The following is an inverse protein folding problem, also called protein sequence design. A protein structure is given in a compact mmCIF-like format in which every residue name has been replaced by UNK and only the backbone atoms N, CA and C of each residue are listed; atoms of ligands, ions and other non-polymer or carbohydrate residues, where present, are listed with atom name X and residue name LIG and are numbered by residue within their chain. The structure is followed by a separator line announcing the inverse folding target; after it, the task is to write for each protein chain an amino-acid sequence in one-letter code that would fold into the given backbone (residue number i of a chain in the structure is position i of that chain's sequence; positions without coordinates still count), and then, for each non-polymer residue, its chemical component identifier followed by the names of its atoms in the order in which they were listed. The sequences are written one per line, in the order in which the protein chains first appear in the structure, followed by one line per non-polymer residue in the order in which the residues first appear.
data_IF_744047927476
#
_entry.id   IF_744047927476
#
_cell.length_a   1.000
_cell.length_b   1.000
_cell.length_c   1.000
_cell.angle_alpha   90.00
_cell.angle_beta   90.00
_cell.angle_gamma   90.00
#
_symmetry.space_group_name_H-M   'P 1'
#
loop_
_entity.id
_entity.type
_entity.pdbx_description
1 polymer ?
#
# COMPACT_ATOMS: atom_id res chain seq x y z
N UNK A 1 17.84 -10.24 17.02
CA UNK A 1 18.94 -9.37 15.56
C UNK A 1 18.05 -9.21 14.55
N UNK A 2 16.79 -10.15 13.91
CA UNK A 2 16.80 -9.78 12.61
C UNK A 2 14.91 -8.66 12.84
N UNK A 3 14.46 -8.86 13.81
CA UNK A 3 13.80 -7.59 14.18
C UNK A 3 14.68 -6.03 14.37
N UNK A 4 15.10 -6.06 14.89
CA UNK A 4 16.55 -5.06 14.80
C UNK A 4 17.08 -4.72 14.18
N UNK A 5 17.40 -5.66 12.79
CA UNK A 5 18.01 -5.39 11.32
C UNK A 5 16.60 -4.42 10.30
N UNK A 6 15.41 -5.05 10.90
CA UNK A 6 14.44 -4.47 9.61
C UNK A 6 13.80 -3.16 10.86
N UNK A 7 13.81 -2.60 11.95
CA UNK A 7 13.55 -1.99 12.15
C UNK A 7 14.41 -0.71 12.22
N UNK A 8 16.16 -1.13 12.21
CA UNK A 8 16.68 -0.06 11.35
C UNK A 8 17.02 0.40 9.98
N UNK A 9 16.21 -0.76 9.49
CA UNK A 9 16.44 -0.81 7.63
C UNK A 9 15.15 0.32 7.55
N UNK A 10 13.74 0.07 8.43
CA UNK A 10 12.07 1.33 8.53
C UNK A 10 12.56 2.46 8.69
N UNK A 11 13.52 3.00 10.16
CA UNK A 11 14.24 3.97 10.38
C UNK A 11 15.18 4.82 9.31
N UNK A 12 15.81 4.12 8.36
CA UNK A 12 16.42 4.17 7.41
C UNK A 12 15.40 4.93 6.24
N UNK A 13 14.67 4.25 5.92
CA UNK A 13 13.40 4.76 4.38
C UNK A 13 13.03 5.78 5.17
N UNK A 14 12.16 5.42 6.57
CA UNK A 14 11.29 6.65 6.92
C UNK A 14 12.52 8.34 7.13
N UNK A 15 13.65 8.26 7.45
CA UNK A 15 14.68 9.51 8.05
C UNK A 15 14.37 9.94 6.20
N UNK A 16 14.77 8.88 5.00
CA UNK A 16 15.00 9.32 3.86
C UNK A 16 13.70 10.24 3.30
N UNK A 17 12.74 9.52 3.79
CA UNK A 17 11.17 10.65 3.24
C UNK A 17 10.67 11.56 3.75
N UNK A 18 11.17 11.90 4.90
CA UNK A 18 11.54 12.96 5.90
C UNK A 18 12.04 13.95 5.53
N UNK A 19 13.58 13.65 5.01
CA UNK A 19 14.83 14.18 4.50
C UNK A 19 14.67 15.10 3.65
N UNK A 20 13.46 14.11 2.73
CA UNK A 20 13.07 14.74 1.07
C UNK A 20 12.13 16.23 1.42
N UNK A 21 11.02 15.76 2.02
CA UNK A 21 9.94 16.46 2.73
C UNK A 21 10.51 17.71 3.17
N UNK A 22 11.41 17.66 4.05
CA UNK A 22 12.36 18.82 4.01
C UNK A 22 13.14 19.46 3.34
N UNK A 23 13.83 19.20 2.18
CA UNK A 23 14.63 19.83 1.45
C UNK A 23 13.32 20.10 0.53
N UNK A 24 12.33 19.69 0.16
CA UNK A 24 11.14 20.30 -0.96
C UNK A 24 10.88 21.49 -0.15
N UNK A 25 10.22 21.75 1.34
CA UNK A 25 10.35 22.96 1.94
C UNK A 25 11.03 23.95 1.81
N UNK A 26 12.33 23.65 1.75
CA UNK A 26 13.57 24.50 2.07
C UNK A 26 13.49 24.97 0.69
N UNK A 27 13.31 24.41 -0.25
CA UNK A 27 13.62 24.71 -2.08
C UNK A 27 12.61 25.84 -1.93
N UNK A 28 11.14 25.06 -1.73
CA UNK A 28 9.84 26.10 -1.50
C UNK A 28 9.97 27.49 -1.00
N UNK A 29 10.23 27.75 0.13
CA UNK A 29 10.81 28.86 0.76
C UNK A 29 11.91 29.41 -0.04
N UNK A 30 12.72 29.22 -0.44
CA UNK A 30 14.02 29.99 -1.57
C UNK A 30 13.00 30.49 -2.18
N UNK A 31 12.35 29.53 -3.20
CA UNK A 31 11.82 29.95 -4.61
C UNK A 31 10.74 31.07 -3.89
N UNK A 32 10.14 30.90 -3.43
CA UNK A 32 9.28 32.21 -2.74
C UNK A 32 9.57 33.36 -2.30
N UNK A 33 10.38 33.25 -1.49
CA UNK A 33 11.24 34.62 -1.15
C UNK A 33 12.35 35.29 -2.37
N UNK A 34 12.83 34.49 -3.56
CA UNK A 34 13.11 34.82 -4.50
C UNK A 34 12.30 35.93 -5.20
N UNK A 35 10.63 35.19 -6.04
CA UNK A 35 9.81 35.51 -6.36
C UNK A 35 9.39 36.79 -5.42
N UNK A 36 9.48 36.66 -4.37
CA UNK A 36 8.83 38.21 -3.65
C UNK A 36 9.96 39.20 -2.90
N UNK A 37 11.31 39.04 -3.60
CA UNK A 37 12.22 39.79 -2.70
C UNK A 37 12.16 41.39 -2.98
N UNK A 38 11.16 41.91 -3.53
CA UNK A 38 11.31 42.91 -3.95
C UNK A 38 9.85 43.70 -3.78
N UNK A 39 9.25 42.85 -2.74
CA UNK A 39 7.77 42.79 -1.99
C UNK A 39 7.88 43.39 -0.58
N UNK A 40 6.87 44.17 -0.27
CA UNK A 40 6.84 44.59 1.58
C UNK A 40 7.15 43.67 2.39
N UNK A 41 7.84 43.50 3.57
CA UNK A 41 8.95 42.78 4.07
C UNK A 41 7.59 41.86 4.77
N UNK A 42 6.15 42.38 4.70
CA UNK A 42 4.74 41.88 5.36
C UNK A 42 4.17 40.54 4.40
N UNK A 43 4.63 40.92 3.33
CA UNK A 43 3.85 39.97 2.03
C UNK A 43 4.85 38.81 2.55
N UNK A 44 6.47 39.01 2.09
CA UNK A 44 7.05 37.93 2.47
C UNK A 44 7.10 37.27 3.41
N UNK A 45 7.07 37.76 4.61
CA UNK A 45 6.98 36.48 5.75
C UNK A 45 5.55 35.75 5.68
N UNK A 46 4.20 36.50 5.18
CA UNK A 46 2.82 35.93 4.85
C UNK A 46 2.72 34.48 4.03
N UNK A 47 4.14 35.07 2.81
CA UNK A 47 4.21 33.49 1.74
C UNK A 47 5.04 32.29 2.70
N UNK A 48 5.76 33.24 3.08
CA UNK A 48 6.93 32.08 3.86
C UNK A 48 5.79 31.46 4.66
N UNK A 49 5.38 31.87 5.79
CA UNK A 49 4.04 31.30 6.75
C UNK A 49 3.30 30.45 6.09
N UNK A 50 3.13 30.86 4.60
CA UNK A 50 2.16 29.90 3.96
C UNK A 50 2.45 28.60 3.15
N UNK A 51 4.00 28.57 3.16
CA UNK A 51 4.81 27.67 2.75
C UNK A 51 4.96 26.53 4.07
N UNK A 52 5.29 27.38 5.06
CA UNK A 52 5.85 26.65 6.49
C UNK A 52 4.37 25.68 6.75
N UNK A 53 2.85 26.74 6.49
CA UNK A 53 2.00 25.76 6.88
C UNK A 53 1.51 24.88 6.05
N UNK A 54 2.69 24.33 4.80
CA UNK A 54 1.95 23.57 3.53
C UNK A 54 0.17 24.01 2.94
N UNK A 55 0.08 25.45 3.13
CA UNK A 55 -1.49 25.57 2.96
C UNK A 55 -0.95 26.66 1.41
N UNK A 56 -0.20 26.79 1.09
CA UNK A 56 0.55 27.38 0.03
C UNK A 56 -0.11 26.42 -1.39
N UNK A 57 -0.11 25.72 -1.76
CA UNK A 57 -0.63 25.45 -3.08
C UNK A 57 -2.23 25.72 -2.62
N UNK A 58 -3.42 25.69 -1.78
CA UNK A 58 -4.32 25.55 -2.11
C UNK A 58 -4.58 27.03 -2.16
N UNK A 59 -3.92 28.08 -1.30
CA UNK A 59 -3.96 29.45 -1.97
C UNK A 59 -3.53 30.00 -3.11
N UNK A 60 -2.66 29.44 -3.91
CA UNK A 60 -2.45 29.49 -4.95
C UNK A 60 -3.40 28.94 -6.04
N UNK A 61 -3.87 28.09 -6.08
CA UNK A 61 -4.68 27.90 -6.86
C UNK A 61 -6.35 28.63 -6.65
N UNK A 62 -6.64 28.56 -5.43
CA UNK A 62 -7.28 29.71 -4.96
C UNK A 62 -6.91 31.12 -6.40
N UNK A 63 -5.89 31.69 -5.97
CA UNK A 63 -5.54 32.53 -6.75
C UNK A 63 -5.83 32.76 -8.12
N UNK A 64 -5.11 31.22 -8.44
CA UNK A 64 -5.43 31.16 -10.20
C UNK A 64 -6.85 31.28 -10.67
N UNK A 65 -7.71 30.48 -9.88
CA UNK A 65 -9.16 30.23 -10.27
C UNK A 65 -9.42 31.80 -10.17
N UNK A 66 -9.55 32.45 -9.42
CA UNK A 66 -9.89 34.10 -9.15
C UNK A 66 -9.24 35.02 -10.36
N UNK A 67 -8.36 34.62 -11.13
CA UNK A 67 -7.63 35.05 -12.24
C UNK A 67 -7.40 36.44 -11.91
N UNK A 68 -6.45 36.60 -10.30
CA UNK A 68 -5.85 37.92 -10.37
C UNK A 68 -4.58 37.85 -10.52
N UNK A 69 -4.89 39.72 -10.96
CA UNK A 69 -3.73 40.13 -11.16
C UNK A 69 -2.35 40.08 -10.78
N UNK A 70 -1.25 39.97 -11.75
CA UNK A 70 0.01 39.72 -11.11
C UNK A 70 0.44 41.04 -9.87
N UNK A 71 0.87 40.76 -8.98
CA UNK A 71 1.09 42.25 -8.06
C UNK A 71 2.08 43.15 -8.56
N UNK A 72 2.50 44.60 -8.39
CA UNK A 72 3.41 45.30 -8.76
C UNK A 72 4.38 44.37 -7.53
N UNK A 73 6.03 44.51 -8.97
CA UNK A 73 6.76 44.08 -7.90
C UNK A 73 7.79 42.82 -7.96
N UNK A 74 6.60 41.80 -8.11
CA UNK A 74 6.42 39.75 -7.83
C UNK A 74 6.75 39.80 -9.60
N UNK A 75 8.55 39.10 -9.80
CA UNK A 75 8.93 38.27 -10.91
C UNK A 75 7.83 37.62 -11.82
N UNK A 76 6.79 37.10 -11.31
CA UNK A 76 5.98 35.88 -11.87
C UNK A 76 4.24 36.20 -11.38
N UNK A 77 3.74 36.11 -12.76
CA UNK A 77 2.06 35.79 -12.59
C UNK A 77 1.86 34.58 -11.29
N UNK A 78 0.65 35.00 -10.56
CA UNK A 78 0.14 33.89 -9.75
C UNK A 78 0.12 32.25 -10.54
N UNK A 79 -0.06 32.05 -12.05
CA UNK A 79 -0.10 31.01 -12.92
C UNK A 79 0.75 30.73 -12.58
N UNK A 80 2.41 31.45 -13.26
CA UNK A 80 3.88 30.51 -13.06
C UNK A 80 4.19 30.32 -11.46
N UNK A 81 4.10 30.86 -11.01
CA UNK A 81 4.33 30.79 -9.23
C UNK A 81 3.94 28.97 -8.76
N UNK A 82 2.66 29.04 -9.15
CA UNK A 82 1.53 28.03 -9.02
C UNK A 82 2.77 26.48 -9.28
N UNK A 83 2.70 26.76 -10.90
CA UNK A 83 3.58 25.80 -11.08
C UNK A 83 4.98 25.38 -10.70
N UNK A 84 5.59 26.42 -10.75
CA UNK A 84 6.82 26.48 -10.36
C UNK A 84 7.46 25.63 -8.63
N UNK A 85 5.99 26.05 -8.35
CA UNK A 85 5.92 25.54 -6.71
C UNK A 85 5.72 23.99 -6.88
N UNK A 86 4.49 23.64 -7.40
CA UNK A 86 4.21 22.33 -7.67
C UNK A 86 4.95 21.36 -8.24
N UNK A 87 5.70 22.05 -8.97
CA UNK A 87 7.11 21.16 -9.93
C UNK A 87 8.21 20.97 -8.68
N UNK A 88 8.53 21.60 -7.98
CA UNK A 88 9.37 21.56 -7.01
C UNK A 88 8.69 20.74 -6.00
N UNK A 89 8.48 20.83 -5.93
CA UNK A 89 6.96 19.35 -4.63
C UNK A 89 7.02 17.96 -5.06
N UNK A 90 6.87 18.27 -6.92
CA UNK A 90 6.69 16.54 -7.22
C UNK A 90 8.34 15.92 -7.57
N UNK A 91 9.25 17.05 -7.82
CA UNK A 91 10.47 16.50 -8.06
C UNK A 91 11.23 16.19 -6.82
N UNK A 92 11.17 17.52 -6.04
CA UNK A 92 11.91 16.99 -4.72
C UNK A 92 11.44 16.28 -3.50
N UNK A 93 9.89 15.89 -3.33
CA UNK A 93 9.12 15.26 -2.54
C UNK A 93 9.07 13.92 -2.91
N UNK A 94 7.71 14.14 -4.15
CA UNK A 94 6.83 13.20 -4.13
C UNK A 94 7.94 11.92 -5.13
N UNK A 95 8.68 11.86 -5.88
CA UNK A 95 9.32 11.42 -6.94
C UNK A 95 10.57 10.65 -5.95
N UNK A 96 11.29 10.85 -5.01
CA UNK A 96 12.51 10.79 -4.46
C UNK A 96 11.35 9.53 -3.37
N UNK A 97 10.36 10.51 -2.56
CA UNK A 97 9.55 9.04 -1.67
C UNK A 97 9.34 8.22 -1.84
N UNK A 98 8.46 8.16 -3.71
CA UNK A 98 7.93 6.95 -4.25
C UNK A 98 9.27 5.93 -4.60
N UNK A 99 10.65 6.46 -4.53
CA UNK A 99 11.38 5.56 -4.85
C UNK A 99 11.94 4.68 -3.76
N UNK A 100 12.15 5.78 -2.82
CA UNK A 100 12.19 4.73 -1.16
C UNK A 100 11.09 3.88 -0.48
N UNK A 101 9.95 4.75 -0.91
CA UNK A 101 9.08 3.48 -0.34
C UNK A 101 8.62 2.01 -1.18
N UNK A 102 8.98 2.56 -2.37
CA UNK A 102 9.28 0.98 -3.62
C UNK A 102 10.36 0.31 -3.27
N UNK A 103 11.31 0.95 -2.60
CA UNK A 103 12.62 0.12 -2.05
C UNK A 103 12.57 -0.35 -0.89
N UNK A 104 11.74 -0.05 0.12
CA UNK A 104 11.31 -0.39 1.23
C UNK A 104 10.02 -1.42 1.02
N UNK A 105 9.42 -1.18 0.05
CA UNK A 105 8.35 -2.50 -0.34
C UNK A 105 9.13 -3.73 -0.69
N UNK A 106 10.06 -3.61 -1.54
CA UNK A 106 10.93 -4.79 -2.30
C UNK A 106 11.52 -5.58 -1.47
N UNK A 107 12.11 -4.35 -0.55
CA UNK A 107 13.20 -5.03 0.65
C UNK A 107 13.25 -5.85 2.27
N UNK A 108 11.29 -5.70 2.07
CA UNK A 108 11.33 -6.01 3.55
C UNK A 108 9.74 -7.21 2.76
N UNK A 109 9.19 -8.18 3.84
CA UNK A 109 8.29 -8.76 3.85
C UNK A 109 7.04 -7.75 3.07
N UNK A 110 6.62 -8.20 1.90
CA UNK A 110 5.43 -7.12 1.57
C UNK A 110 4.02 -7.18 1.99
N UNK A 111 4.49 -6.24 3.05
CA UNK A 111 3.26 -6.19 4.24
C UNK A 111 2.22 -5.16 3.46
N UNK A 112 0.92 -5.23 3.34
CA UNK A 112 -0.12 -4.63 3.08
C UNK A 112 -0.10 -3.00 3.12
N UNK A 113 0.35 -2.79 4.40
CA UNK A 113 0.33 -1.26 4.99
C UNK A 113 1.70 -0.61 3.89
N UNK A 114 2.55 -1.21 3.51
CA UNK A 114 4.12 -0.50 2.94
C UNK A 114 3.24 -0.39 1.47
N UNK A 115 2.34 -1.86 0.59
CA UNK A 115 1.81 -1.16 -0.30
C UNK A 115 0.73 -0.08 -0.22
N UNK A 116 0.08 -0.10 0.95
CA UNK A 116 -1.23 1.20 0.89
C UNK A 116 -0.13 2.57 0.32
N UNK A 117 0.90 2.84 1.51
CA UNK A 117 1.77 3.81 1.26
C UNK A 117 1.88 4.12 -0.23
N UNK A 118 2.86 3.23 -0.43
CA UNK A 118 3.77 3.40 -2.28
C UNK A 118 2.58 3.71 -2.85
N UNK A 119 1.22 3.29 -2.48
CA UNK A 119 0.22 3.54 -3.41
C UNK A 119 -0.07 4.79 -3.32
N UNK A 120 -0.32 5.80 -2.15
CA UNK A 120 -0.84 6.55 -1.99
C UNK A 120 -0.44 7.51 -2.34
N UNK A 121 1.48 7.75 -2.43
CA UNK A 121 2.53 8.03 -2.52
C UNK A 121 2.48 8.61 -4.09
N UNK A 122 2.53 7.78 -4.90
CA UNK A 122 1.83 7.13 -6.05
C UNK A 122 0.78 8.21 -7.23
N UNK A 123 -0.22 7.83 -6.09
CA UNK A 123 -1.27 8.64 -6.53
C UNK A 123 -1.52 10.19 -5.93
N UNK A 124 -0.75 10.79 -4.72
CA UNK A 124 -0.25 12.23 -5.00
C UNK A 124 0.48 12.75 -5.95
N UNK A 125 1.44 12.22 -6.05
CA UNK A 125 2.84 12.39 -7.18
C UNK A 125 1.79 12.53 -8.91
N UNK A 126 0.85 12.11 -9.04
CA UNK A 126 -0.27 11.83 -10.31
C UNK A 126 -1.36 12.56 -9.87
N UNK A 127 -1.54 13.30 -9.13
CA UNK A 127 -2.72 14.45 -8.59
C UNK A 127 -1.80 15.29 -8.59
N UNK A 128 -0.69 15.78 -8.13
CA UNK A 128 -0.10 17.32 -8.77
C UNK A 128 0.57 17.49 -9.76
N UNK A 129 0.68 15.98 -10.72
CA UNK A 129 1.50 16.46 -11.69
C UNK A 129 0.17 16.49 -12.87
N UNK A 130 -1.40 16.23 -12.35
CA UNK A 130 -2.36 16.17 -13.56
C UNK A 130 -2.99 17.74 -13.12
N UNK A 131 -2.59 18.50 -11.86
CA UNK A 131 -2.81 19.87 -10.82
C UNK A 131 -1.74 20.72 -12.25
N UNK A 132 -0.86 20.45 -12.32
CA UNK A 132 0.21 21.33 -13.17
C UNK A 132 -0.13 20.94 -14.41
N UNK A 133 -0.99 19.86 -15.24
CA UNK A 133 -1.54 20.05 -16.17
C UNK A 133 -2.58 19.69 -16.54
N UNK A 134 -3.84 20.50 -15.70
CA UNK A 134 -4.76 21.36 -15.79
C UNK A 134 -4.32 22.90 -16.89
N UNK A 135 -3.15 23.21 -15.92
CA UNK A 135 -2.92 24.32 -16.28
C UNK A 135 -1.88 24.81 -17.54
N UNK A 136 -1.71 24.00 -18.49
CA UNK A 136 -0.85 24.26 -19.29
C UNK A 136 -1.39 23.57 -20.86
N UNK A 137 -2.02 22.84 -20.73
CA UNK A 137 -3.30 22.08 -22.32
C UNK A 137 -2.81 20.65 -22.14
N UNK A 138 -4.26 20.02 -22.10
CA UNK A 138 -4.81 19.00 -21.51
C UNK A 138 -4.65 17.51 -22.36
N UNK A 139 -4.75 17.47 -23.77
CA UNK A 139 -5.19 16.27 -24.64
C UNK A 139 -3.76 15.67 -25.00
N UNK A 140 -2.62 16.10 -24.80
CA UNK A 140 -1.28 15.21 -25.13
C UNK A 140 -1.11 14.09 -23.58
N UNK A 141 -0.97 14.95 -22.98
CA UNK A 141 -0.64 14.68 -21.34
C UNK A 141 -1.47 13.58 -21.03
N UNK A 142 -2.81 13.49 -20.70
CA UNK A 142 -3.88 12.54 -21.12
C UNK A 142 -3.57 11.17 -21.77
N UNK A 143 -3.26 11.86 -23.38
CA UNK A 143 -3.49 10.73 -24.39
C UNK A 143 -1.88 9.87 -23.88
N UNK A 144 -1.13 10.46 -23.06
CA UNK A 144 0.43 10.20 -23.00
C UNK A 144 0.57 9.32 -21.97
N UNK A 145 -0.14 9.50 -21.21
CA UNK A 145 -0.37 8.82 -19.70
C UNK A 145 -1.44 7.31 -19.62
N UNK A 146 -2.55 7.64 -20.46
CA UNK A 146 -3.53 6.29 -20.98
C UNK A 146 -2.56 5.45 -21.58
N UNK A 147 -1.83 5.91 -22.95
CA UNK A 147 -0.82 5.04 -23.28
C UNK A 147 -0.26 3.98 -22.35
N UNK A 148 0.41 5.28 -21.24
CA UNK A 148 1.56 4.74 -20.92
C UNK A 148 1.31 3.50 -19.60
N UNK A 149 -0.46 3.32 -19.42
CA UNK A 149 -0.95 2.70 -18.43
C UNK A 149 -1.38 1.57 -19.68
N UNK A 150 -1.84 1.92 -20.70
CA UNK A 150 -2.06 0.49 -21.38
C UNK A 150 -1.22 -0.24 -21.89
N UNK A 151 0.18 0.21 -22.16
CA UNK A 151 1.14 -0.33 -22.11
C UNK A 151 1.71 -0.88 -20.96
N UNK A 152 1.95 -0.17 -19.57
CA UNK A 152 2.07 -0.93 -18.94
C UNK A 152 1.47 -2.27 -18.13
N UNK A 153 0.15 -2.38 -18.07
CA UNK A 153 -1.23 -3.51 -18.06
C UNK A 153 -1.16 -4.51 -19.50
N UNK A 154 -0.56 -4.00 -20.41
CA UNK A 154 -0.13 -5.20 -21.94
C UNK A 154 1.08 -5.84 -21.01
N UNK A 155 2.11 -5.11 -20.77
CA UNK A 155 3.49 -5.69 -20.49
C UNK A 155 3.22 -6.59 -19.08
N UNK A 156 2.71 -6.29 -17.94
CA UNK A 156 2.22 -7.25 -17.10
C UNK A 156 1.20 -8.25 -17.52
N UNK A 157 0.25 -7.73 -18.26
CA UNK A 157 -0.39 -9.27 -18.93
C UNK A 157 0.11 -10.36 -19.53
N UNK A 158 1.16 -9.56 -19.90
CA UNK A 158 1.78 -10.81 -21.13
C UNK A 158 3.09 -11.29 -20.06
N UNK A 159 3.93 -11.25 -19.29
CA UNK A 159 4.19 -11.47 -18.29
C UNK A 159 3.98 -12.35 -17.00
N UNK A 160 2.90 -12.09 -16.77
CA UNK A 160 1.95 -13.36 -16.02
C UNK A 160 1.85 -14.48 -16.52
N UNK A 161 2.30 -15.35 -15.69
CA UNK A 161 1.71 -16.47 -16.23
C UNK A 161 0.49 -17.06 -16.69
N UNK A 162 0.31 -17.62 -17.78
CA UNK A 162 -0.72 -17.85 -18.35
C UNK A 162 -2.10 -18.29 -17.40
N UNK A 163 -1.68 -19.42 -16.46
CA UNK A 163 -2.67 -19.74 -15.83
C UNK A 163 -3.47 -18.57 -14.52
N UNK A 164 -2.62 -17.70 -14.24
CA UNK A 164 -3.44 -16.40 -13.42
C UNK A 164 -3.99 -15.24 -14.34
N UNK A 165 -4.21 -15.40 -15.40
CA UNK A 165 -4.68 -14.35 -16.43
C UNK A 165 -6.11 -14.42 -16.11
N UNK A 166 -6.73 -15.91 -15.96
CA UNK A 166 -8.21 -15.78 -15.65
C UNK A 166 -8.52 -15.27 -14.10
N UNK A 167 -8.04 -14.88 -13.08
CA UNK A 167 -7.96 -13.99 -12.18
C UNK A 167 -8.42 -12.63 -12.34
N UNK A 168 -7.85 -11.87 -13.26
CA UNK A 168 -8.30 -10.84 -13.53
C UNK A 168 -9.86 -10.84 -13.76
N UNK A 169 -10.40 -11.41 -14.75
CA UNK A 169 -11.69 -11.35 -14.89
C UNK A 169 -12.69 -12.33 -14.38
N UNK A 170 -12.04 -12.58 -13.42
CA UNK A 170 -13.24 -13.20 -12.41
C UNK A 170 -14.05 -12.59 -11.73
N UNK A 171 -14.86 -12.78 -11.55
CA UNK A 171 -15.99 -11.64 -10.73
C UNK A 171 -16.58 -12.78 -9.25
N UNK A 172 -15.52 -13.63 -9.32
CA UNK A 172 -15.94 -14.71 -7.41
C UNK A 172 -16.02 -13.26 -6.58
N UNK A 173 -17.08 -13.62 -6.11
CA UNK A 173 -17.19 -13.51 -4.61
C UNK A 173 -16.37 -13.90 -3.70
N UNK A 174 -16.11 -13.64 -2.23
CA UNK A 174 -15.33 -13.71 -1.39
C UNK A 174 -15.95 -15.48 -0.92
N UNK A 175 -17.09 -15.35 -0.25
CA UNK A 175 -17.56 -16.78 -0.31
C UNK A 175 -17.72 -17.67 -1.78
N UNK A 176 -17.56 -17.19 -2.54
CA UNK A 176 -17.28 -18.28 -3.77
C UNK A 176 -16.26 -18.24 -4.13
N UNK A 177 -14.94 -17.93 -3.40
CA UNK A 177 -13.73 -17.93 -3.39
C UNK A 177 -13.40 -18.79 -2.53
N UNK A 178 -13.17 -18.67 -1.70
CA UNK A 178 -13.36 -19.39 -0.65
C UNK A 178 -13.65 -21.17 -0.48
N UNK A 179 -15.05 -21.20 -1.06
CA UNK A 179 -15.53 -22.29 -1.39
C UNK A 179 -14.62 -23.27 -2.87
N UNK A 180 -14.10 -22.37 -3.24
CA UNK A 180 -13.60 -22.85 -4.39
C UNK A 180 -12.30 -23.18 -4.40
N UNK A 181 -11.53 -22.75 -3.54
CA UNK A 181 -10.07 -22.88 -2.78
C UNK A 181 -10.55 -24.35 -2.08
N UNK A 182 -11.18 -24.48 -1.23
CA UNK A 182 -11.66 -25.80 -0.26
C UNK A 182 -11.86 -26.92 -1.18
N UNK A 183 -12.46 -26.61 -2.24
CA UNK A 183 -13.02 -27.84 -3.50
C UNK A 183 -11.77 -28.60 -4.71
N UNK A 184 -11.09 -27.37 -4.98
CA UNK A 184 -10.06 -27.58 -5.86
C UNK A 184 -8.55 -27.36 -5.68
N UNK A 185 -8.53 -27.54 -4.29
CA UNK A 185 -6.87 -27.35 -3.80
C UNK A 185 -6.80 -28.81 -3.41
N UNK A 186 -5.55 -29.57 -3.84
CA UNK A 186 -5.44 -30.89 -3.71
C UNK A 186 -4.52 -30.97 -2.98
N UNK A 187 -3.93 -30.08 -1.85
CA UNK A 187 -2.72 -29.79 -0.93
C UNK A 187 -3.60 -29.63 0.25
N UNK A 188 -3.77 -30.80 1.44
CA UNK A 188 -4.54 -29.97 2.58
C UNK A 188 -4.07 -28.73 3.73
N UNK A 189 -2.87 -28.46 3.60
CA UNK A 189 -2.16 -26.78 3.83
C UNK A 189 -2.42 -25.91 2.88
N UNK A 190 -3.01 -26.13 1.78
CA UNK A 190 -3.82 -25.22 0.98
C UNK A 190 -5.45 -25.05 1.67
N UNK A 191 -6.05 -26.51 2.03
CA UNK A 191 -7.57 -26.65 2.16
C UNK A 191 -7.77 -26.21 3.97
N UNK A 192 -6.78 -26.08 4.72
CA UNK A 192 -6.68 -25.65 6.00
C UNK A 192 -7.26 -24.13 6.08
N UNK A 193 -6.55 -23.00 5.12
CA UNK A 193 -6.86 -21.70 5.11
C UNK A 193 -8.22 -21.47 5.16
N UNK A 194 -9.40 -22.25 4.87
CA UNK A 194 -10.59 -22.54 5.09
C UNK A 194 -10.99 -21.23 6.68
N UNK A 195 -10.27 -22.11 7.33
CA UNK A 195 -10.63 -21.57 8.37
C UNK A 195 -9.89 -19.48 9.25
N UNK A 196 -8.93 -19.35 8.32
CA UNK A 196 -8.83 -17.72 8.29
C UNK A 196 -10.04 -16.95 7.77
N UNK A 197 -10.18 -17.80 6.55
CA UNK A 197 -11.61 -16.93 6.05
C UNK A 197 -12.76 -16.45 7.40
N UNK A 198 -13.49 -15.34 7.07
CA UNK A 198 -14.42 -15.20 7.34
C UNK A 198 -15.38 -16.56 7.51
N UNK A 199 -16.31 -16.76 8.52
CA UNK A 199 -16.88 -18.32 9.13
C UNK A 199 -18.09 -17.94 7.84
N UNK A 200 -18.53 -16.65 7.81
CA UNK A 200 -19.90 -17.03 6.76
C UNK A 200 -19.61 -16.87 5.03
N UNK A 201 -18.30 -17.40 4.82
CA UNK A 201 -17.88 -17.50 3.72
C UNK A 201 -18.19 -19.02 3.25
N UNK A 202 -17.32 -20.03 4.03
CA UNK A 202 -17.62 -21.30 4.33
C UNK A 202 -18.46 -22.01 4.99
N UNK A 203 -19.51 -21.16 5.80
CA UNK A 203 -20.71 -21.81 6.20
C UNK A 203 -21.51 -22.72 5.27
N UNK A 204 -21.59 -22.09 4.42
CA UNK A 204 -22.74 -23.05 3.08
C UNK A 204 -21.98 -24.62 3.11
N UNK A 205 -20.87 -24.56 3.21
CA UNK A 205 -19.90 -25.83 2.47
C UNK A 205 -19.40 -26.46 3.98
N UNK A 206 -20.04 -26.48 5.35
CA UNK A 206 -19.20 -26.50 6.89
C UNK A 206 -19.37 -28.13 7.09
N UNK A 207 -20.04 -29.11 6.55
CA UNK A 207 -20.48 -30.29 6.50
C UNK A 207 -19.13 -31.45 6.00
N UNK A 208 -19.44 -30.20 4.76
CA UNK A 208 -17.87 -30.82 3.88
C UNK A 208 -16.39 -30.48 4.61
N UNK A 209 -16.44 -29.65 4.80
CA UNK A 209 -15.30 -29.07 6.19
C UNK A 209 -14.73 -30.13 7.60
N UNK A 210 -16.36 -29.96 7.82
CA UNK A 210 -16.15 -31.02 9.44
C UNK A 210 -16.06 -32.27 8.39
N UNK A 211 -15.98 -33.40 7.83
CA UNK A 211 -15.77 -34.18 6.97
C UNK A 211 -14.17 -34.48 6.93
N UNK A 212 -14.04 -33.69 5.87
CA UNK A 212 -12.76 -33.55 5.26
C UNK A 212 -11.40 -33.97 7.08
N UNK A 213 -11.54 -32.54 7.67
CA UNK A 213 -10.75 -32.35 8.52
C UNK A 213 -10.68 -33.68 9.73
N UNK A 214 -11.80 -34.11 10.03
CA UNK A 214 -12.06 -35.50 10.85
C UNK A 214 -11.11 -36.19 10.02
N UNK A 215 -11.16 -36.82 8.74
CA UNK A 215 -10.38 -37.80 7.93
C UNK A 215 -8.98 -37.72 8.00
N UNK A 216 -8.71 -36.51 8.12
CA UNK A 216 -7.04 -35.95 7.76
C UNK A 216 -6.40 -36.09 9.31
N UNK A 217 -7.07 -35.35 10.17
CA UNK A 217 -6.47 -35.21 11.44
C UNK A 217 -5.78 -36.02 12.08
N UNK A 218 -5.86 -37.18 12.02
CA UNK A 218 -5.26 -38.40 12.25
C UNK A 218 -3.81 -38.46 12.29
N UNK A 219 -4.30 -38.34 10.41
CA UNK A 219 -2.49 -38.26 9.88
C UNK A 219 -1.80 -37.25 10.14
N UNK A 220 -2.15 -35.86 10.28
CA UNK A 220 -1.27 -34.90 10.87
C UNK A 220 -1.10 -34.69 12.03
N UNK A 221 -1.21 -35.18 13.12
CA UNK A 221 -1.42 -35.71 14.46
C UNK A 221 -0.33 -36.76 14.75
N UNK A 222 -0.04 -37.60 13.83
CA UNK A 222 1.01 -38.08 13.94
C UNK A 222 2.39 -37.79 12.67
N UNK A 223 2.15 -36.89 11.48
CA UNK A 223 3.40 -36.55 10.51
C UNK A 223 3.52 -35.44 11.09
N UNK A 224 2.96 -34.83 11.97
CA UNK A 224 3.23 -33.33 12.39
C UNK A 224 4.09 -32.34 11.20
N UNK A 225 3.09 -31.75 10.39
CA UNK A 225 3.05 -30.93 8.95
C UNK A 225 3.50 -29.54 9.64
N UNK A 226 4.76 -29.41 9.20
CA UNK A 226 5.29 -27.69 9.73
C UNK A 226 3.87 -26.82 9.44
N UNK A 227 3.17 -26.75 8.67
CA UNK A 227 1.73 -26.02 8.51
C UNK A 227 1.08 -25.95 9.37
N UNK A 228 0.93 -27.13 10.06
CA UNK A 228 0.12 -27.35 11.27
C UNK A 228 0.52 -27.28 12.48
N UNK A 229 0.88 -25.50 12.97
CA UNK A 229 1.22 -25.31 13.67
C UNK A 229 -0.12 -25.06 15.11
N UNK A 230 0.55 -24.25 16.43
CA UNK A 230 -0.21 -23.95 17.16
C UNK A 230 -1.67 -22.88 16.77
N UNK A 231 -0.64 -22.03 16.20
CA UNK A 231 -1.75 -20.84 14.95
C UNK A 231 -3.29 -21.68 14.48
N UNK A 232 -2.55 -22.17 13.61
CA UNK A 232 -3.90 -23.38 13.21
C UNK A 232 -4.62 -24.10 13.85
N UNK A 233 -4.00 -25.05 15.03
CA UNK A 233 -4.65 -25.85 15.96
C UNK A 233 -5.64 -24.50 16.82
N UNK A 234 -5.45 -23.53 16.92
CA UNK A 234 -6.00 -22.65 17.31
C UNK A 234 -7.60 -21.86 16.91
N UNK A 235 -7.17 -21.79 15.76
CA UNK A 235 -8.35 -21.62 14.45
C UNK A 235 -9.51 -22.44 14.04
N UNK A 236 -9.25 -24.14 14.86
CA UNK A 236 -10.42 -24.57 14.87
C UNK A 236 -11.03 -24.84 15.71
N UNK A 237 -12.08 -24.31 15.51
CA UNK A 237 -13.08 -24.76 17.09
C UNK A 237 -13.30 -26.29 17.33
N UNK A 238 -13.45 -27.09 18.80
CA UNK A 238 -13.63 -27.64 19.28
C UNK A 238 -14.82 -28.85 18.20
N UNK A 239 -15.79 -28.24 18.38
CA UNK A 239 -17.35 -28.43 17.95
C UNK A 239 -17.17 -29.40 16.43
N UNK A 240 -16.21 -29.13 15.39
CA UNK A 240 -15.41 -29.41 14.42
C UNK A 240 -15.25 -30.50 14.54
N UNK A 241 -14.44 -31.18 15.75
CA UNK A 241 -13.75 -32.43 15.64
C UNK A 241 -14.80 -33.26 16.65
N UNK A 242 -15.18 -34.52 15.89
CA UNK A 242 -16.06 -35.51 16.30
C UNK A 242 -15.43 -36.26 17.32
N UNK A 243 -14.51 -36.97 17.01
CA UNK A 243 -13.86 -37.52 17.54
C UNK A 243 -13.25 -36.81 19.53
N UNK A 244 -13.92 -36.95 20.40
CA UNK A 244 -13.26 -36.43 21.55
C UNK A 244 -11.74 -37.21 22.29
N UNK A 245 -11.03 -38.14 21.34
CA UNK A 245 -9.79 -38.26 22.01
C UNK A 245 -8.50 -37.80 20.67
N UNK A 246 -9.08 -37.29 19.76
CA UNK A 246 -8.49 -36.70 18.62
C UNK A 246 -8.87 -35.12 18.88
N UNK A 247 -9.84 -34.94 19.78
CA UNK A 247 -9.51 -33.45 19.66
C UNK A 247 -8.44 -33.17 20.59
N UNK A 248 -8.76 -34.34 22.46
CA UNK A 248 -7.55 -34.09 23.06
C UNK A 248 -5.62 -34.10 22.85
N UNK A 249 -5.64 -34.88 21.90
CA UNK A 249 -4.32 -34.94 21.64
C UNK A 249 -4.18 -33.93 20.51
N UNK A 250 -5.26 -32.96 20.15
CA UNK A 250 -4.80 -32.06 18.92
C UNK A 250 -4.74 -30.85 20.04
N UNK A 251 -5.46 -30.49 20.69
CA UNK A 251 -4.73 -29.53 22.07
C UNK A 251 -3.60 -30.25 23.18
N UNK A 252 -3.53 -31.00 23.16
CA UNK A 252 -2.79 -31.70 23.98
C UNK A 252 -1.26 -30.86 22.92
N UNK A 253 -1.42 -31.43 21.48
CA UNK A 253 -0.24 -31.05 20.63
C UNK A 253 -0.27 -29.69 20.38
N UNK A 254 -1.04 -28.99 20.58
CA UNK A 254 -0.57 -27.01 20.31
C UNK A 254 -0.18 -27.01 22.03
N UNK A 255 -0.78 -27.22 22.87
CA UNK A 255 0.19 -27.26 24.20
C UNK A 255 1.72 -27.61 24.26
N UNK A 256 2.29 -28.31 23.37
CA UNK A 256 3.96 -28.84 23.33
C UNK A 256 4.40 -28.01 22.22
N UNK A 257 3.68 -27.53 21.03
CA UNK A 257 4.41 -26.98 20.23
C UNK A 257 4.41 -25.60 20.97
N UNK A 258 3.89 -24.84 22.41
CA UNK A 258 4.24 -23.62 22.28
C UNK A 258 5.10 -23.39 23.86
N UNK A 259 5.39 -24.78 23.96
CA UNK A 259 7.13 -24.95 25.06
C UNK A 259 7.94 -25.22 24.23
N UNK A 260 7.91 -25.47 23.29
CA UNK A 260 9.40 -25.31 22.66
C UNK A 260 9.84 -24.29 21.85
N UNK A 261 9.09 -23.57 21.33
CA UNK A 261 9.84 -22.04 21.24
C UNK A 261 10.78 -21.76 22.59
N UNK A 262 11.92 -21.16 21.83
CA UNK A 262 13.54 -20.53 22.94
C UNK A 262 13.03 -19.35 22.98
N UNK A 263 12.94 -18.89 23.89
CA UNK A 263 13.17 -17.21 24.83
C UNK A 263 13.71 -16.77 23.63
#
# INVERSE_FOLDING_TARGET
MVREFTINKQTGAANATIATLVLSLFLQMLLVFAINMKQRKRVITRELLFVALCIKPGVDAYRVVTKQKQRPNTMMHPKMESKFIRGVELIFECIPSVIVQLNAFVNQNQSALAAISVLSGVCTAAFISASISIETEIYGIIGSLIALQVISFSSFLYIIEPKYRATFTSLRTGPKHCQFLFHNNTLDSEKIKVFEDNRDFWLPIKDEVKIWLNERLPTWLEEKPEWFNSTVKSMIEDKFVNDPELLKAMRKAEEETDTEEPL
#
